data_IF_242752163506
#
_entry.id   IF_242752163506
#
_cell.length_a   1.000
_cell.length_b   1.000
_cell.length_c   1.000
_cell.angle_alpha   90.00
_cell.angle_beta   90.00
_cell.angle_gamma   90.00
#
_symmetry.space_group_name_H-M   'P 1'
#
loop_
_entity.id
_entity.type
_entity.pdbx_description
1 polymer ?
#
# COMPACT_ATOMS: atom_id res chain seq x y z
N UNK A 1 -24.21 -33.68 -44.79
CA UNK A 1 -23.11 -32.97 -44.10
C UNK A 1 -22.79 -31.39 -43.40
N UNK A 2 -22.92 -30.62 -44.38
CA UNK A 2 -23.41 -29.14 -43.85
C UNK A 2 -24.32 -28.76 -43.28
N UNK A 3 -25.27 -29.19 -42.83
CA UNK A 3 -26.16 -28.77 -41.89
C UNK A 3 -26.01 -29.09 -40.34
N UNK A 4 -25.43 -30.13 -40.15
CA UNK A 4 -25.13 -30.24 -38.79
C UNK A 4 -23.99 -29.17 -38.50
N UNK A 5 -23.33 -28.71 -38.85
CA UNK A 5 -22.01 -28.03 -38.60
C UNK A 5 -22.61 -26.44 -38.22
N UNK A 6 -23.52 -26.02 -39.39
CA UNK A 6 -24.23 -24.90 -38.70
C UNK A 6 -24.83 -24.93 -37.60
N UNK A 7 -25.64 -25.52 -37.04
CA UNK A 7 -26.00 -25.79 -35.86
C UNK A 7 -25.25 -25.67 -34.82
N UNK A 8 -24.38 -26.27 -34.65
CA UNK A 8 -23.47 -26.82 -33.80
C UNK A 8 -22.48 -25.04 -33.54
N UNK A 9 -22.35 -24.63 -34.59
CA UNK A 9 -21.69 -23.09 -34.71
C UNK A 9 -22.68 -22.58 -33.65
N UNK A 10 -24.21 -22.51 -33.84
CA UNK A 10 -25.39 -21.15 -33.38
C UNK A 10 -25.55 -21.77 -32.29
N UNK A 11 -25.59 -23.25 -31.44
CA UNK A 11 -25.28 -23.32 -30.23
C UNK A 11 -24.49 -23.22 -29.32
N UNK A 12 -23.59 -23.26 -29.76
CA UNK A 12 -21.96 -22.85 -29.09
C UNK A 12 -22.21 -21.37 -29.10
N UNK A 13 -22.56 -19.67 -30.39
CA UNK A 13 -22.65 -19.10 -30.16
C UNK A 13 -24.05 -18.46 -28.81
N UNK A 14 -24.83 -19.10 -28.73
CA UNK A 14 -26.00 -19.10 -27.89
C UNK A 14 -25.63 -19.44 -26.51
N UNK A 15 -25.08 -20.79 -26.26
CA UNK A 15 -24.32 -20.53 -24.85
C UNK A 15 -23.49 -19.95 -24.45
N UNK A 16 -22.62 -19.40 -25.27
CA UNK A 16 -21.76 -18.17 -25.04
C UNK A 16 -22.59 -16.98 -24.65
N UNK A 17 -23.77 -16.60 -25.27
CA UNK A 17 -24.54 -15.21 -24.58
C UNK A 17 -25.50 -15.82 -23.46
N UNK A 18 -25.36 -17.01 -22.79
CA UNK A 18 -26.83 -17.41 -21.57
C UNK A 18 -25.26 -17.96 -20.61
N UNK A 19 -24.28 -18.30 -20.51
CA UNK A 19 -23.58 -18.29 -19.51
C UNK A 19 -23.03 -17.04 -19.83
N UNK A 20 -22.86 -15.52 -19.19
CA UNK A 20 -22.16 -14.14 -19.26
C UNK A 20 -20.67 -15.08 -18.31
N UNK A 21 -19.82 -15.09 -19.26
CA UNK A 21 -18.48 -15.40 -19.10
C UNK A 21 -18.10 -13.87 -19.39
N UNK A 22 -18.19 -13.59 -17.65
CA UNK A 22 -17.85 -12.55 -16.96
C UNK A 22 -15.94 -12.49 -17.29
N UNK A 23 -15.42 -12.02 -18.24
CA UNK A 23 -14.21 -12.28 -18.46
C UNK A 23 -13.81 -11.47 -17.36
N UNK A 24 -13.47 -11.98 -16.25
CA UNK A 24 -12.82 -11.52 -15.06
C UNK A 24 -11.54 -10.48 -15.78
N UNK A 25 -11.88 -9.29 -15.68
CA UNK A 25 -10.90 -8.71 -16.08
C UNK A 25 -9.79 -8.14 -15.34
N UNK A 26 -9.06 -8.17 -14.83
CA UNK A 26 -7.82 -8.35 -14.09
C UNK A 26 -7.26 -6.82 -14.63
N UNK A 27 -7.62 -5.92 -13.32
CA UNK A 27 -7.65 -4.51 -13.11
C UNK A 27 -6.89 -4.45 -12.15
N UNK A 28 -5.53 -3.73 -12.30
CA UNK A 28 -4.88 -3.43 -11.19
C UNK A 28 -5.42 -2.53 -10.44
N UNK A 29 -5.02 -1.88 -9.52
CA UNK A 29 -5.91 -0.73 -8.53
C UNK A 29 -6.43 0.42 -9.10
N UNK A 30 -7.18 0.61 -8.79
CA UNK A 30 -7.84 2.34 -9.50
C UNK A 30 -7.35 3.33 -9.47
N UNK A 31 -6.13 3.83 -8.78
CA UNK A 31 -5.76 4.54 -8.06
C UNK A 31 -3.82 4.69 -9.21
N UNK A 32 -4.33 4.04 -9.81
CA UNK A 32 -2.75 3.26 -10.77
C UNK A 32 -3.15 3.98 -12.24
N UNK A 33 -2.49 4.76 -13.08
CA UNK A 33 -3.07 4.59 -14.51
C UNK A 33 -1.78 4.00 -15.09
N UNK A 34 -2.21 3.49 -16.26
CA UNK A 34 -1.46 2.77 -17.16
C UNK A 34 -1.35 3.75 -18.12
N UNK A 35 0.46 3.51 -18.35
CA UNK A 35 1.06 4.39 -19.71
C UNK A 35 1.40 3.29 -21.01
N UNK A 36 0.66 3.92 -21.90
CA UNK A 36 1.10 3.08 -23.06
C UNK A 36 2.43 3.10 -23.25
N UNK A 37 3.33 4.21 -23.46
CA UNK A 37 4.43 4.93 -23.47
C UNK A 37 5.63 4.05 -22.95
N UNK A 38 5.24 3.81 -21.58
CA UNK A 38 6.14 3.23 -21.11
C UNK A 38 5.99 1.49 -20.67
N UNK A 39 4.67 0.96 -21.06
CA UNK A 39 3.78 -0.38 -20.71
C UNK A 39 4.01 -0.52 -19.23
N UNK A 40 3.66 0.47 -18.38
CA UNK A 40 3.62 0.27 -16.50
C UNK A 40 2.56 1.02 -16.49
N UNK A 41 2.45 1.24 -14.95
CA UNK A 41 1.10 1.80 -13.94
C UNK A 41 2.39 3.01 -13.34
N UNK A 42 1.40 3.70 -13.26
CA UNK A 42 2.00 4.99 -12.18
C UNK A 42 1.02 5.56 -11.27
N UNK A 43 1.59 5.76 -10.25
CA UNK A 43 0.64 6.75 -9.10
C UNK A 43 1.28 7.54 -8.28
N UNK A 44 0.77 8.52 -8.31
CA UNK A 44 1.42 9.52 -7.37
C UNK A 44 0.76 9.44 -5.93
N UNK A 45 1.55 9.43 -5.32
CA UNK A 45 1.61 9.80 -3.54
C UNK A 45 1.92 11.19 -3.82
N UNK A 46 1.07 11.89 -2.99
CA UNK A 46 0.95 13.15 -2.40
C UNK A 46 1.30 13.75 -1.36
N UNK A 47 0.99 12.92 -0.84
CA UNK A 47 1.29 13.07 0.85
C UNK A 47 3.04 12.58 1.07
N UNK A 48 3.71 13.66 1.50
CA UNK A 48 5.23 13.50 1.78
C UNK A 48 6.00 12.26 2.67
N UNK A 49 6.47 11.63 2.16
CA UNK A 49 7.69 10.58 3.33
C UNK A 49 8.86 10.77 3.23
N UNK A 50 9.47 9.98 3.97
CA UNK A 50 10.87 9.88 3.87
C UNK A 50 11.00 8.96 2.60
N UNK A 51 12.46 9.06 1.96
CA UNK A 51 12.76 8.07 1.12
C UNK A 51 12.43 6.54 1.08
N UNK A 52 12.92 5.99 2.32
CA UNK A 52 12.75 4.61 2.64
C UNK A 52 11.17 4.45 2.70
N UNK A 53 10.15 5.06 3.48
CA UNK A 53 9.18 4.84 3.42
C UNK A 53 7.88 4.78 2.09
N UNK A 54 8.91 6.16 1.42
CA UNK A 54 8.16 5.98 -0.17
C UNK A 54 8.92 4.68 -0.90
N UNK A 55 9.71 4.18 -0.67
CA UNK A 55 10.33 3.02 -0.97
C UNK A 55 9.38 1.74 -0.85
N UNK A 56 9.20 1.54 0.81
CA UNK A 56 8.52 0.51 1.41
C UNK A 56 6.68 0.42 0.71
N UNK A 57 6.47 1.80 0.75
CA UNK A 57 5.05 1.64 0.11
C UNK A 57 4.83 1.35 -1.02
N UNK A 58 5.75 1.88 -1.97
CA UNK A 58 5.92 1.48 -3.25
C UNK A 58 5.65 -0.33 -3.58
N UNK A 59 6.80 -0.60 -2.86
CA UNK A 59 7.21 -2.31 -2.72
C UNK A 59 5.79 -2.85 -1.97
N UNK A 60 5.07 -2.09 -1.03
CA UNK A 60 4.15 -2.81 -0.32
C UNK A 60 2.89 -2.96 -1.62
N UNK A 61 2.56 -2.15 -1.94
CA UNK A 61 1.63 -1.97 -3.64
C UNK A 61 2.12 -3.08 -4.58
N UNK A 62 3.22 -3.83 -4.78
CA UNK A 62 4.02 -4.21 -5.82
C UNK A 62 4.02 -3.96 -6.97
N UNK A 63 4.91 -2.39 -6.76
CA UNK A 63 5.57 -1.65 -7.63
C UNK A 63 6.69 -1.09 -6.72
N UNK A 64 7.28 -0.19 -7.70
CA UNK A 64 8.76 0.31 -7.30
C UNK A 64 8.80 1.60 -7.20
N UNK A 65 9.62 2.48 -6.49
CA UNK A 65 9.98 3.92 -6.58
C UNK A 65 10.02 4.33 -7.70
N UNK A 66 9.56 5.20 -8.67
CA UNK A 66 9.74 5.39 -10.31
C UNK A 66 11.18 5.97 -10.24
N UNK A 67 11.76 5.42 -11.44
CA UNK A 67 13.15 6.28 -11.85
C UNK A 67 13.22 6.91 -13.21
N UNK A 68 13.70 7.83 -13.56
CA UNK A 68 13.48 8.51 -14.73
C UNK A 68 14.57 7.24 -16.14
N UNK A 69 14.93 5.90 -15.79
CA UNK A 69 15.60 5.67 -16.68
C UNK A 69 15.43 5.51 -17.82
N UNK A 70 14.57 6.06 -18.65
CA UNK A 70 14.50 6.60 -19.76
C UNK A 70 14.39 7.84 -20.03
N UNK A 71 13.74 8.56 -21.69
CA UNK A 71 13.31 9.62 -22.01
C UNK A 71 11.66 8.98 -21.56
N UNK A 72 11.13 8.07 -22.12
CA UNK A 72 10.18 7.81 -22.11
C UNK A 72 9.00 7.79 -20.49
N UNK A 73 10.17 7.19 -19.67
CA UNK A 73 9.96 7.19 -18.20
C UNK A 73 10.00 8.58 -18.10
N UNK A 74 11.08 9.40 -17.69
CA UNK A 74 11.12 10.74 -17.65
C UNK A 74 9.43 11.15 -18.24
N UNK A 75 9.37 11.46 -19.56
CA UNK A 75 8.03 12.21 -19.61
C UNK A 75 6.89 11.83 -18.89
N UNK A 76 6.79 10.14 -18.62
CA UNK A 76 5.39 9.87 -18.05
C UNK A 76 5.28 10.59 -16.60
N UNK A 77 6.76 10.67 -15.38
CA UNK A 77 6.93 11.54 -14.60
C UNK A 77 6.38 12.75 -14.60
N UNK A 78 7.03 13.53 -15.59
CA UNK A 78 6.57 14.69 -15.85
C UNK A 78 5.10 14.71 -15.82
N UNK A 79 4.60 13.91 -16.57
CA UNK A 79 2.99 13.90 -17.25
C UNK A 79 2.23 14.21 -16.05
N UNK A 80 2.97 12.96 -15.41
CA UNK A 80 2.25 13.07 -13.97
C UNK A 80 2.15 13.87 -12.79
N UNK A 81 3.29 14.62 -12.88
CA UNK A 81 3.25 15.66 -11.61
C UNK A 81 2.47 17.01 -12.16
N UNK A 82 2.36 17.21 -13.70
CA UNK A 82 1.77 18.08 -14.21
C UNK A 82 0.24 17.82 -14.15
N UNK A 83 -0.31 17.04 -13.88
CA UNK A 83 -1.75 16.48 -14.04
C UNK A 83 -2.08 16.56 -12.39
N UNK A 84 -1.38 16.64 -11.29
CA UNK A 84 -1.59 17.33 -9.75
C UNK A 84 -1.06 18.40 -9.48
N UNK A 85 -0.53 19.43 -10.28
CA UNK A 85 -0.14 20.54 -10.13
C UNK A 85 0.92 20.75 -9.30
N UNK A 86 2.11 19.59 -9.20
CA UNK A 86 3.01 19.53 -8.41
C UNK A 86 4.13 20.10 -9.63
N UNK A 87 4.16 22.14 -10.17
CA UNK A 87 4.85 22.36 -11.19
C UNK A 87 6.16 22.86 -10.80
N UNK A 88 6.12 22.92 -9.21
CA UNK A 88 7.37 23.84 -8.68
C UNK A 88 8.20 22.65 -7.52
N UNK A 89 7.35 21.32 -7.53
CA UNK A 89 7.53 20.60 -6.47
C UNK A 89 8.40 19.37 -7.16
N UNK A 90 9.73 19.02 -5.79
CA UNK A 90 10.79 18.17 -6.44
C UNK A 90 10.07 16.81 -5.43
N UNK A 91 10.02 15.56 -6.15
CA UNK A 91 9.69 14.16 -6.31
C UNK A 91 10.47 13.06 -5.99
N UNK A 92 10.60 12.28 -4.96
CA UNK A 92 11.51 11.34 -4.88
C UNK A 92 11.80 10.16 -6.04
N UNK A 93 12.80 9.92 -6.49
CA UNK A 93 12.87 8.93 -7.42
C UNK A 93 13.54 7.84 -6.86
N UNK A 94 13.67 6.04 -7.29
CA UNK A 94 14.15 5.13 -6.95
C UNK A 94 15.38 5.02 -6.64
N UNK A 95 16.50 6.14 -7.03
CA UNK A 95 18.02 6.21 -7.56
C UNK A 95 18.72 6.74 -5.86
N UNK A 96 19.40 5.81 -4.89
CA UNK A 96 19.98 6.43 -4.21
C UNK A 96 21.07 5.67 -4.02
N UNK A 97 21.54 6.40 -2.78
CA UNK A 97 23.21 6.26 -2.54
C UNK A 97 23.07 5.28 -1.24
N UNK A 98 22.83 5.36 -0.89
CA UNK A 98 22.09 4.71 0.76
C UNK A 98 23.20 3.33 1.13
N UNK A 99 23.81 2.59 -0.22
CA UNK A 99 24.86 1.61 0.95
C UNK A 99 26.27 1.92 0.53
N UNK A 100 26.47 3.34 -0.43
CA UNK A 100 28.18 3.49 -0.91
C UNK A 100 27.70 4.84 -1.21
N UNK A 101 28.40 5.68 -0.15
CA UNK A 101 29.03 7.43 -0.66
C UNK A 101 29.52 7.59 -2.09
N UNK A 102 28.25 8.29 -3.11
CA UNK A 102 28.92 8.67 -4.11
C UNK A 102 28.34 7.82 -5.50
N UNK A 103 28.23 6.41 -5.08
CA UNK A 103 27.59 5.33 -5.56
C UNK A 103 25.88 5.45 -5.81
N UNK A 104 25.21 5.98 -7.12
CA UNK A 104 23.93 5.38 -7.58
C UNK A 104 23.47 4.78 -8.34
N UNK A 105 22.03 4.21 -7.74
CA UNK A 105 21.80 3.46 -8.17
C UNK A 105 20.27 2.98 -8.05
N UNK A 106 19.60 3.03 -8.70
CA UNK A 106 17.75 2.34 -9.33
C UNK A 106 17.77 1.64 -7.79
N UNK A 107 16.80 1.17 -7.42
CA UNK A 107 15.84 0.05 -6.78
C UNK A 107 15.77 -1.27 -7.25
N UNK A 108 16.28 -0.81 -8.72
CA UNK A 108 16.38 -2.25 -9.51
C UNK A 108 18.11 -2.34 -9.78
N UNK A 109 18.74 -1.54 -9.27
CA UNK A 109 20.28 -1.96 -9.45
C UNK A 109 20.90 -1.25 -10.86
N UNK A 110 20.13 -0.48 -11.26
CA UNK A 110 20.67 0.25 -13.01
C UNK A 110 21.77 1.11 -11.87
N UNK A 111 23.05 1.52 -12.61
CA UNK A 111 23.66 2.45 -12.13
C UNK A 111 23.23 3.81 -13.18
N UNK A 112 23.73 5.09 -11.86
CA UNK A 112 22.93 6.14 -11.83
C UNK A 112 23.78 6.98 -13.91
N UNK A 113 24.88 6.46 -14.59
CA UNK A 113 25.50 6.15 -15.31
C UNK A 113 25.22 5.92 -16.74
N UNK A 114 23.92 5.22 -16.86
CA UNK A 114 22.90 4.45 -17.26
C UNK A 114 21.73 5.30 -17.73
N UNK A 115 21.46 6.31 -16.50
CA UNK A 115 20.38 6.88 -16.42
C UNK A 115 20.53 8.08 -17.45
N UNK A 116 19.60 8.71 -18.03
CA UNK A 116 19.43 9.84 -18.67
C UNK A 116 19.04 11.07 -17.97
N UNK A 117 19.55 11.34 -17.20
CA UNK A 117 19.36 12.22 -16.01
C UNK A 117 19.96 13.85 -16.74
N UNK A 118 19.39 14.70 -16.46
CA UNK A 118 19.42 16.45 -16.83
C UNK A 118 19.84 16.87 -15.05
N UNK A 119 20.76 17.38 -14.66
CA UNK A 119 21.06 18.13 -13.65
C UNK A 119 20.73 19.41 -13.21
N UNK A 120 19.85 20.07 -11.86
CA UNK A 120 19.38 21.16 -11.74
C UNK A 120 20.73 21.96 -11.82
N UNK A 121 20.72 23.48 -12.06
CA UNK A 121 21.50 24.09 -11.57
C UNK A 121 22.37 23.91 -10.65
N UNK A 122 23.58 23.83 -10.57
CA UNK A 122 24.96 23.57 -9.75
C UNK A 122 24.35 22.16 -8.81
N UNK A 123 23.61 21.22 -9.33
CA UNK A 123 23.70 19.83 -8.77
C UNK A 123 24.44 18.81 -9.66
N UNK A 124 24.77 17.50 -8.86
CA UNK A 124 24.85 17.56 -7.59
C UNK A 124 25.72 17.98 -7.21
N UNK A 125 25.46 18.57 -5.78
CA UNK A 125 26.51 19.46 -4.48
C UNK A 125 26.30 18.94 -3.57
N UNK A 126 26.02 17.23 -2.93
CA UNK A 126 25.85 17.09 -1.83
C UNK A 126 26.35 17.59 -0.55
N UNK A 127 25.25 18.32 -0.22
CA UNK A 127 25.19 19.87 0.41
C UNK A 127 25.29 18.99 1.89
N UNK A 128 26.22 19.62 2.57
CA UNK A 128 26.51 18.86 4.02
C UNK A 128 27.29 17.11 3.95
N UNK A 129 27.52 16.52 2.78
CA UNK A 129 27.60 15.27 2.68
C UNK A 129 26.33 14.45 3.07
N UNK A 130 25.52 14.98 2.98
CA UNK A 130 24.31 14.27 3.74
C UNK A 130 23.13 13.96 2.65
N UNK A 131 23.60 14.05 1.08
CA UNK A 131 22.34 13.67 0.17
C UNK A 131 22.60 12.24 -0.57
N UNK A 132 21.72 12.04 -0.18
CA UNK A 132 22.20 10.23 -0.92
C UNK A 132 20.80 10.05 -1.70
N UNK A 133 19.87 10.93 -2.03
CA UNK A 133 18.80 10.51 -2.52
C UNK A 133 18.24 11.30 -3.96
N UNK A 134 17.59 10.88 -5.07
CA UNK A 134 17.71 11.61 -6.27
C UNK A 134 16.31 11.92 -6.09
N UNK A 135 16.18 13.31 -6.43
CA UNK A 135 14.64 14.18 -7.14
C UNK A 135 14.38 14.23 -8.24
N UNK A 136 13.74 14.33 -8.70
CA UNK A 136 13.20 14.60 -10.07
C UNK A 136 12.36 15.91 -10.08
N UNK A 137 12.32 17.26 -11.10
CA UNK A 137 11.65 18.42 -10.94
C UNK A 137 10.43 18.06 -12.29
N UNK A 138 9.35 18.71 -12.33
CA UNK A 138 8.98 18.88 -13.06
C UNK A 138 8.75 19.27 -14.93
N UNK A 139 10.06 19.94 -14.51
CA UNK A 139 11.07 20.56 -16.04
C UNK A 139 12.31 19.57 -16.29
N UNK A 140 11.96 17.89 -15.75
CA UNK A 140 12.89 17.20 -16.11
C UNK A 140 13.62 17.09 -15.83
N UNK A 141 14.28 17.97 -14.33
CA UNK A 141 15.69 18.34 -14.00
C UNK A 141 16.08 17.68 -12.68
N UNK A 142 17.22 17.00 -12.24
CA UNK A 142 17.34 15.93 -11.09
C UNK A 142 18.33 16.90 -9.94
N UNK A 143 18.01 16.62 -9.09
CA UNK A 143 18.98 17.26 -7.70
C UNK A 143 19.25 16.12 -6.75
N UNK A 144 20.30 16.11 -5.67
CA UNK A 144 20.52 15.34 -4.88
C UNK A 144 19.41 15.61 -3.67
N UNK A 145 19.76 15.08 -2.47
CA UNK A 145 18.88 15.73 -1.52
C UNK A 145 18.84 14.79 -0.04
N UNK A 146 18.80 15.35 1.16
CA UNK A 146 19.17 14.03 1.80
C UNK A 146 17.62 13.37 2.24
N UNK A 147 17.73 11.91 2.06
CA UNK A 147 16.39 11.29 2.50
C UNK A 147 15.53 10.89 3.73
N UNK A 148 15.92 11.91 4.41
CA UNK A 148 15.26 11.98 5.39
C UNK A 148 14.16 13.06 5.59
N UNK A 149 14.41 13.66 4.16
CA UNK A 149 12.95 15.46 4.34
C UNK A 149 12.12 14.62 3.77
N UNK A 150 10.70 14.52 4.24
CA UNK A 150 9.25 14.44 3.32
C UNK A 150 9.28 15.17 2.23
N UNK A 151 9.22 14.16 0.90
CA UNK A 151 8.48 14.64 -0.25
C UNK A 151 7.74 13.91 -1.02
N UNK A 152 6.93 14.32 -2.04
CA UNK A 152 5.98 13.50 -2.61
C UNK A 152 6.63 12.55 -3.68
N UNK A 153 6.20 10.98 -4.16
CA UNK A 153 6.80 10.24 -4.81
C UNK A 153 5.83 9.83 -5.70
N UNK A 154 6.54 8.90 -6.72
CA UNK A 154 6.01 8.22 -7.77
C UNK A 154 5.97 6.56 -7.56
N UNK A 155 5.26 5.79 -7.48
CA UNK A 155 4.88 4.29 -7.39
C UNK A 155 4.89 3.67 -9.39
N UNK A 156 5.80 3.18 -9.47
CA UNK A 156 5.66 2.37 -10.78
C UNK A 156 5.88 0.73 -10.92
N UNK A 157 4.86 0.33 -11.70
CA UNK A 157 5.14 -1.19 -11.92
C UNK A 157 5.07 -1.22 -13.53
N UNK A 158 5.48 -1.91 -13.84
CA UNK A 158 6.08 -2.50 -15.30
C UNK A 158 5.42 -3.63 -15.27
N UNK A 159 5.21 -4.08 -16.78
CA UNK A 159 3.64 -4.86 -17.03
C UNK A 159 2.98 -4.46 -18.34
N UNK A 160 1.99 -6.01 -18.45
CA UNK A 160 0.89 -5.54 -19.25
C UNK A 160 -0.20 -5.06 -18.44
N UNK A 161 -1.04 -4.37 -18.90
CA UNK A 161 -2.70 -3.87 -18.52
C UNK A 161 -3.08 -4.26 -17.56
N UNK A 162 -3.03 -6.12 -18.03
CA UNK A 162 -3.87 -6.91 -16.82
C UNK A 162 -2.71 -7.34 -15.69
N UNK A 163 -3.39 -7.37 -14.39
CA UNK A 163 -2.58 -7.64 -13.95
C UNK A 163 -3.80 -8.48 -12.93
N UNK A 164 -3.23 -9.83 -12.51
CA UNK A 164 -4.32 -10.68 -11.72
C UNK A 164 -3.88 -10.04 -10.25
N UNK A 165 -4.84 -9.87 -9.66
CA UNK A 165 -5.30 -10.12 -8.10
C UNK A 165 -5.99 -11.28 -7.27
N UNK A 166 -5.48 -11.01 -6.43
CA UNK A 166 -6.49 -12.68 -5.16
C UNK A 166 -7.98 -11.94 -5.12
N UNK A 167 -8.89 -12.99 -4.48
CA UNK A 167 -9.88 -12.54 -3.72
C UNK A 167 -9.67 -11.70 -2.56
N UNK A 168 -8.47 -11.00 -2.41
CA UNK A 168 -8.03 -10.12 -1.54
C UNK A 168 -8.27 -8.88 -2.37
N UNK A 169 -8.37 -8.61 -3.77
CA UNK A 169 -8.17 -7.28 -4.41
C UNK A 169 -6.63 -7.27 -4.27
N UNK A 170 -5.93 -8.24 -4.09
CA UNK A 170 -4.10 -7.61 -4.08
C UNK A 170 -4.04 -8.56 -4.22
N UNK A 171 -1.91 -8.21 -5.29
CA UNK A 171 -1.48 -9.27 -5.89
C UNK A 171 -0.35 -10.01 -4.52
N UNK A 172 -0.73 -9.84 -3.17
CA UNK A 172 -0.11 -10.41 -2.06
C UNK A 172 -0.61 -11.17 -1.87
N UNK A 173 -0.32 -12.60 -1.81
CA UNK A 173 -0.66 -13.98 -1.67
C UNK A 173 -0.87 -14.21 -0.43
N UNK A 174 -0.11 -13.72 0.94
CA UNK A 174 -0.58 -13.51 2.20
C UNK A 174 -1.44 -13.07 2.97
N UNK A 175 -2.25 -12.31 2.26
CA UNK A 175 -3.82 -11.90 2.22
C UNK A 175 -4.84 -12.82 1.88
N UNK A 176 -5.38 -13.12 3.13
CA UNK A 176 -6.42 -14.35 3.12
C UNK A 176 -7.48 -14.03 3.45
N UNK A 177 -8.74 -14.82 2.36
CA UNK A 177 -10.12 -14.21 2.78
C UNK A 177 -10.68 -14.89 3.42
N UNK A 178 -11.59 -14.32 4.76
CA UNK A 178 -12.31 -14.85 5.72
C UNK A 178 -13.57 -14.79 5.27
N UNK A 179 -14.46 -16.02 4.82
CA UNK A 179 -16.12 -15.94 4.61
C UNK A 179 -17.08 -15.27 5.67
N UNK A 180 -16.55 -16.02 6.95
CA UNK A 180 -17.38 -15.55 8.02
C UNK A 180 -17.52 -13.84 8.41
N UNK A 181 -16.31 -12.81 8.13
CA UNK A 181 -16.31 -11.77 8.10
C UNK A 181 -16.26 -10.62 6.76
N UNK A 182 -15.94 -11.88 5.66
CA UNK A 182 -15.99 -11.17 4.46
C UNK A 182 -15.08 -10.43 4.11
N UNK A 183 -13.79 -10.17 5.14
CA UNK A 183 -12.88 -9.61 4.96
C UNK A 183 -11.57 -10.23 4.88
N UNK A 184 -10.29 -9.67 4.36
CA UNK A 184 -8.56 -10.33 4.60
C UNK A 184 -8.47 -9.48 5.69
N UNK A 185 -7.21 -10.92 5.60
CA UNK A 185 -6.39 -10.48 6.75
C UNK A 185 -4.88 -11.33 6.70
N UNK A 186 -4.04 -10.31 6.98
CA UNK A 186 -2.15 -10.63 7.11
C UNK A 186 -1.92 -11.03 7.99
N UNK A 187 -1.09 -11.74 8.77
CA UNK A 187 -0.17 -11.52 9.65
C UNK A 187 1.51 -11.40 9.49
N UNK A 188 1.90 -10.32 9.80
CA UNK A 188 2.75 -9.78 9.83
C UNK A 188 3.90 -10.42 10.85
N UNK A 189 4.96 -10.93 10.55
CA UNK A 189 5.80 -11.98 11.22
C UNK A 189 6.97 -11.22 11.12
N UNK A 190 7.41 -9.75 10.75
CA UNK A 190 8.41 -9.02 11.20
C UNK A 190 7.64 -7.70 11.95
N UNK A 191 8.30 -7.64 12.98
CA UNK A 191 8.59 -7.51 13.94
C UNK A 191 7.85 -5.76 13.72
N UNK A 192 7.12 -4.82 14.42
CA UNK A 192 7.55 -3.36 14.14
C UNK A 192 6.64 -2.80 15.32
N UNK A 193 6.87 -1.54 15.43
CA UNK A 193 6.73 -0.77 16.56
C UNK A 193 4.93 -0.57 15.85
N UNK A 194 3.91 -0.02 16.74
CA UNK A 194 2.75 0.14 16.40
C UNK A 194 2.36 1.33 15.06
N UNK A 195 3.25 2.55 15.16
CA UNK A 195 3.18 3.24 14.37
C UNK A 195 3.58 2.63 12.74
N UNK A 196 4.68 1.85 12.67
CA UNK A 196 5.03 1.29 11.87
C UNK A 196 4.31 0.28 10.88
N UNK A 197 3.52 -0.46 12.07
CA UNK A 197 2.62 -1.57 11.88
C UNK A 197 1.30 -0.69 11.33
N UNK A 198 1.01 0.71 11.23
CA UNK A 198 -0.24 0.93 11.36
C UNK A 198 0.42 1.64 9.66
N UNK A 199 1.99 2.34 9.54
CA UNK A 199 1.94 2.60 8.09
C UNK A 199 2.29 1.31 7.45
N UNK A 200 2.50 0.04 7.42
CA UNK A 200 2.25 -0.92 6.79
C UNK A 200 1.39 -1.59 6.32
N UNK A 201 0.18 -1.58 7.52
CA UNK A 201 -1.16 -1.66 6.91
C UNK A 201 -1.67 -0.81 5.65
N UNK A 202 -1.19 0.49 6.18
CA UNK A 202 -2.20 1.46 5.32
C UNK A 202 -1.39 1.19 3.77
N UNK A 203 -0.05 0.69 3.68
CA UNK A 203 0.32 0.83 2.58
C UNK A 203 0.29 -0.43 1.31
N UNK A 204 -0.54 -1.58 2.68
CA UNK A 204 -1.30 -2.22 1.64
C UNK A 204 -2.35 -2.03 1.31
N UNK A 205 -3.12 -1.08 1.31
CA UNK A 205 -4.44 -0.73 1.36
C UNK A 205 -5.26 -1.00 2.38
N UNK A 206 -4.71 -1.54 3.53
CA UNK A 206 -5.69 -2.12 4.92
C UNK A 206 -5.44 -0.77 6.14
N UNK A 207 -5.77 -1.56 7.19
CA UNK A 207 -5.32 -0.80 7.97
C UNK A 207 -5.11 -2.19 9.23
N UNK A 208 -4.69 -1.95 10.55
CA UNK A 208 -4.56 -2.66 11.34
C UNK A 208 -5.81 -3.37 11.74
N UNK A 209 -5.97 -4.57 11.79
CA UNK A 209 -6.96 -5.12 11.96
C UNK A 209 -8.40 -4.66 13.01
N UNK A 210 -9.47 -4.37 13.09
CA UNK A 210 -10.10 -4.26 14.42
C UNK A 210 -11.08 -5.26 14.71
N UNK A 211 -11.33 -5.74 15.85
CA UNK A 211 -12.37 -6.57 16.40
C UNK A 211 -13.56 -5.90 16.12
N UNK A 212 -14.72 -6.44 15.30
CA UNK A 212 -16.15 -5.47 15.75
C UNK A 212 -17.23 -6.23 16.03
N UNK A 213 -16.94 -7.54 16.63
CA UNK A 213 -17.34 -8.95 16.63
C UNK A 213 -17.14 -10.26 16.96
N UNK A 214 -17.70 -11.03 18.01
CA UNK A 214 -17.37 -12.59 18.08
C UNK A 214 -16.55 -13.16 16.89
N UNK A 215 -17.32 -13.04 15.91
CA UNK A 215 -16.57 -13.78 14.82
C UNK A 215 -15.36 -13.41 14.16
N UNK A 216 -15.27 -11.82 14.45
CA UNK A 216 -13.88 -11.48 13.82
C UNK A 216 -12.67 -11.96 14.83
N UNK A 217 -12.87 -11.93 16.31
CA UNK A 217 -12.59 -12.16 17.53
C UNK A 217 -12.19 -13.76 17.20
N UNK A 218 -13.15 -14.76 16.77
CA UNK A 218 -12.46 -16.32 16.05
C UNK A 218 -11.43 -16.03 14.44
N UNK A 219 -11.78 -15.24 13.97
CA UNK A 219 -11.39 -15.55 12.80
C UNK A 219 -9.83 -15.07 13.35
N UNK A 220 -9.50 -14.09 13.75
CA UNK A 220 -7.93 -13.38 14.24
C UNK A 220 -7.45 -14.45 15.16
N UNK A 221 -8.33 -14.74 15.95
CA UNK A 221 -7.83 -15.98 17.30
C UNK A 221 -6.96 -17.52 15.89
N UNK A 222 -7.69 -17.08 14.83
CA UNK A 222 -7.48 -18.29 13.72
C UNK A 222 -6.21 -18.12 12.95
N UNK A 223 -6.28 -16.75 12.55
CA UNK A 223 -5.05 -16.04 11.92
C UNK A 223 -3.75 -16.35 13.18
N UNK A 224 -3.74 -16.19 14.13
CA UNK A 224 -2.82 -15.66 14.69
C UNK A 224 -2.31 -17.51 15.03
N UNK A 225 -3.18 -18.65 15.37
CA UNK A 225 -3.02 -20.32 15.10
C UNK A 225 -2.23 -20.63 14.10
N UNK A 226 -2.42 -20.21 13.06
CA UNK A 226 -1.84 -20.19 12.09
C UNK A 226 -0.39 -19.92 11.61
N UNK A 227 -0.47 -18.91 12.84
CA UNK A 227 1.42 -18.26 13.03
C UNK A 227 2.01 -18.43 13.93
N UNK A 228 2.58 -19.69 14.63
CA UNK A 228 3.17 -20.05 16.03
C UNK A 228 4.01 -19.56 15.86
N UNK A 229 5.06 -19.12 17.41
CA UNK A 229 6.18 -18.56 17.97
C UNK A 229 6.91 -18.91 17.00
N UNK A 230 7.42 -20.36 16.43
CA UNK A 230 8.66 -20.77 15.42
C UNK A 230 8.34 -20.34 14.00
N UNK A 231 7.51 -20.04 13.63
CA UNK A 231 7.22 -18.98 12.19
C UNK A 231 7.61 -17.70 12.80
N UNK A 232 7.51 -16.88 13.97
CA UNK A 232 8.07 -15.96 13.70
C UNK A 232 9.47 -15.41 14.10
N UNK A 233 10.30 -14.63 13.60
CA UNK A 233 11.21 -14.67 13.94
C UNK A 233 12.10 -13.03 15.03
N UNK A 234 12.65 -13.71 15.68
CA UNK A 234 13.60 -12.62 16.63
C UNK A 234 13.23 -12.85 17.98
N UNK A 235 13.44 -12.24 19.29
CA UNK A 235 13.50 -12.48 20.04
C UNK A 235 12.57 -11.71 21.10
N UNK A 236 11.09 -11.27 20.98
CA UNK A 236 10.29 -10.69 21.40
C UNK A 236 8.92 -11.48 21.68
N UNK A 237 8.05 -10.28 22.36
CA UNK A 237 6.75 -11.18 23.07
C UNK A 237 6.14 -11.68 21.47
N UNK A 238 5.91 -13.24 21.37
CA UNK A 238 5.45 -13.63 20.17
C UNK A 238 3.90 -13.82 20.57
N UNK A 239 3.28 -14.01 21.70
CA UNK A 239 2.03 -14.70 22.40
C UNK A 239 0.88 -13.53 21.73
N UNK A 240 1.68 -12.13 21.87
CA UNK A 240 1.04 -10.70 21.54
C UNK A 240 0.87 -10.07 19.89
N UNK A 241 0.06 -9.50 19.71
CA UNK A 241 0.04 -9.20 17.87
C UNK A 241 -0.61 -7.51 18.17
N UNK A 242 0.04 -6.78 17.60
CA UNK A 242 -0.52 -5.00 17.18
C UNK A 242 -1.86 -5.55 16.31
N UNK A 243 -3.16 -4.96 16.88
CA UNK A 243 -4.13 -4.59 16.34
C UNK A 243 -4.71 -2.73 16.23
N UNK A 244 -5.71 -2.55 15.24
CA UNK A 244 -6.14 -1.38 15.41
C UNK A 244 -6.73 -0.13 16.19
N UNK A 245 -6.16 -0.23 17.43
CA UNK A 245 -6.89 0.67 18.14
C UNK A 245 -5.36 1.18 19.72
N UNK A 246 -5.93 2.19 20.01
CA UNK A 246 -5.17 3.21 20.24
C UNK A 246 -5.79 3.69 21.66
N UNK A 247 -5.20 4.88 22.79
CA UNK A 247 -5.83 5.73 23.40
C UNK A 247 -5.68 7.34 22.93
N UNK A 248 -5.16 7.69 22.19
CA UNK A 248 -5.19 8.43 20.98
C UNK A 248 -4.26 9.73 22.47
N UNK A 249 -3.91 9.24 23.10
CA UNK A 249 -3.21 10.57 23.73
C UNK A 249 -3.87 10.54 25.03
N UNK A 250 -5.12 9.85 25.84
CA UNK A 250 -6.11 9.82 26.99
C UNK A 250 -6.13 8.65 27.33
N UNK A 251 -5.39 8.05 28.29
CA UNK A 251 -5.41 6.83 28.48
C UNK A 251 -7.08 6.44 29.38
N UNK A 252 -7.38 5.02 28.95
CA UNK A 252 -8.85 5.17 29.32
C UNK A 252 -9.70 5.27 28.41
N UNK A 253 -9.18 6.15 27.11
CA UNK A 253 -10.40 6.36 25.71
C UNK A 253 -9.65 5.42 24.79
N UNK A 254 -10.10 4.04 24.77
CA UNK A 254 -9.03 3.48 23.50
C UNK A 254 -10.20 3.70 22.59
N UNK A 255 -9.73 3.80 21.70
CA UNK A 255 -10.75 3.78 20.18
C UNK A 255 -10.42 3.14 18.91
N UNK A 256 -10.30 2.64 18.38
CA UNK A 256 -10.42 2.06 16.83
C UNK A 256 -9.37 3.27 16.02
N UNK A 257 -8.71 2.56 15.70
CA UNK A 257 -7.63 3.87 14.40
C UNK A 257 -8.71 4.31 13.21
N UNK A 258 -10.15 4.13 13.06
CA UNK A 258 -11.52 4.52 12.57
C UNK A 258 -11.86 5.97 13.60
N UNK A 259 -11.61 6.01 14.91
CA UNK A 259 -12.15 6.69 15.91
C UNK A 259 -12.91 6.31 17.12
N UNK A 260 -13.78 5.33 16.44
CA UNK A 260 -14.57 4.73 17.23
C UNK A 260 -14.47 4.16 18.69
N UNK A 261 -15.01 4.54 19.31
CA UNK A 261 -15.04 3.54 20.70
C UNK A 261 -15.22 1.92 20.84
N UNK A 262 -14.16 1.07 21.33
CA UNK A 262 -13.79 -0.38 21.42
C UNK A 262 -15.48 -0.89 21.57
N UNK A 263 -16.45 -0.25 22.56
CA UNK A 263 -17.24 -0.80 22.72
C UNK A 263 -18.91 -0.41 21.34
N UNK A 264 -18.60 0.83 20.48
CA UNK A 264 -19.13 0.71 19.28
C UNK A 264 -18.84 0.21 17.99
N UNK A 265 -17.32 -0.33 18.01
CA UNK A 265 -16.89 -1.15 16.83
C UNK A 265 -17.48 -2.54 17.80
N UNK A 266 -17.68 -3.02 18.79
CA UNK A 266 -18.34 -3.97 18.42
C UNK A 266 -17.68 -5.23 19.67
N UNK A 267 -16.48 -4.95 19.63
CA UNK A 267 -15.66 -5.57 21.18
C UNK A 267 -14.88 -4.74 21.67
N UNK A 268 -15.39 -5.65 23.43
CA UNK A 268 -14.43 -4.70 24.24
C UNK A 268 -13.50 -5.56 25.42
N UNK A 269 -13.54 -6.75 25.23
CA UNK A 269 -12.99 -7.65 25.74
C UNK A 269 -11.61 -7.52 25.99
N UNK A 270 -10.97 -7.47 26.84
CA UNK A 270 -10.20 -7.07 27.71
C UNK A 270 -9.34 -8.78 28.14
N UNK A 271 -8.58 -9.46 28.40
CA UNK A 271 -7.53 -10.06 29.38
C UNK A 271 -7.85 -9.29 30.73
N UNK A 272 -8.32 -10.43 31.75
CA UNK A 272 -8.27 -10.09 33.38
C UNK A 272 -7.16 -9.11 33.73
N UNK A 273 -7.14 -8.32 34.44
CA UNK A 273 -6.54 -7.18 34.85
C UNK A 273 -5.73 -6.10 33.58
N UNK A 274 -6.76 -6.41 32.02
CA UNK A 274 -6.12 -5.41 31.19
C UNK A 274 -7.19 -4.65 30.95
N UNK A 275 -6.97 -3.62 30.85
CA UNK A 275 -6.29 -2.37 30.57
C UNK A 275 -5.00 -1.73 31.64
N UNK A 276 -4.25 -2.14 31.71
CA UNK A 276 -3.83 -1.88 33.03
C UNK A 276 -2.68 -0.59 33.16
N UNK A 277 -2.50 -0.17 32.07
CA UNK A 277 -1.33 0.86 31.49
C UNK A 277 -0.03 0.82 32.23
N UNK A 278 0.60 -0.55 32.15
CA UNK A 278 1.80 -1.08 33.08
C UNK A 278 2.86 0.47 33.10
N UNK A 279 3.73 0.85 33.38
CA UNK A 279 4.39 1.65 34.25
C UNK A 279 4.05 3.08 33.42
N UNK A 280 2.71 2.98 33.05
CA UNK A 280 2.13 4.17 32.71
C UNK A 280 2.52 4.41 31.31
N UNK A 281 2.59 3.55 30.26
CA UNK A 281 3.08 4.24 28.89
C UNK A 281 2.65 3.02 27.63
N UNK A 282 1.51 2.41 28.47
CA UNK A 282 1.17 1.70 27.27
C UNK A 282 -0.19 2.32 26.95
N UNK A 283 -0.14 2.69 25.91
CA UNK A 283 -1.29 3.70 25.05
C UNK A 283 -1.61 3.09 23.90
N UNK A 284 -1.31 1.99 23.28
CA UNK A 284 -1.99 1.03 21.88
C UNK A 284 -1.88 -0.31 21.86
N UNK A 285 -3.42 -0.89 20.96
CA UNK A 285 -3.73 -1.77 21.26
C UNK A 285 -2.92 -3.08 20.70
N UNK A 286 -3.30 -4.31 21.35
CA UNK A 286 -2.86 -5.73 20.77
C UNK A 286 -3.74 -6.48 21.73
N UNK A 287 -3.67 -7.68 20.80
CA UNK A 287 -4.44 -9.18 21.38
C UNK A 287 -3.13 -10.58 21.56
N UNK A 288 -4.18 -11.23 22.75
CA UNK A 288 -3.68 -12.62 22.51
C UNK A 288 -3.40 -13.32 21.88
N UNK A 289 -3.07 -14.02 22.32
CA UNK A 289 -3.71 -15.46 20.92
C UNK A 289 -5.10 -16.28 21.24
N UNK A 290 -5.62 -15.50 22.28
CA UNK A 290 -7.03 -15.83 22.80
C UNK A 290 -7.82 -14.84 21.96
N UNK A 291 -7.40 -13.92 21.12
CA UNK A 291 -7.94 -12.62 20.32
C UNK A 291 -9.00 -11.70 21.78
N UNK A 292 -8.22 -12.05 23.32
CA UNK A 292 -8.39 -10.91 24.20
C UNK A 292 -7.48 -9.89 24.18
N UNK A 293 -8.27 -8.83 24.11
CA UNK A 293 -7.92 -7.33 24.22
C UNK A 293 -6.51 -6.76 25.13
N UNK A 294 -5.92 -6.33 24.56
CA UNK A 294 -4.39 -6.12 26.07
C UNK A 294 -3.79 -4.49 25.35
N UNK A 295 -3.62 -3.45 26.05
CA UNK A 295 -2.78 -2.35 26.17
C UNK A 295 -1.69 -2.93 26.21
N UNK A 296 -0.53 -1.94 25.39
CA UNK A 296 1.01 -2.08 25.64
C UNK A 296 1.58 -0.96 25.32
N UNK A 297 2.77 -0.81 25.43
CA UNK A 297 3.50 0.57 24.74
C UNK A 297 3.92 0.14 23.74
N UNK A 298 3.66 1.72 22.34
CA UNK A 298 3.19 1.57 21.41
C UNK A 298 4.90 1.36 20.52
N UNK A 299 6.10 1.49 21.14
CA UNK A 299 7.59 1.73 20.52
C UNK A 299 8.19 0.09 20.66
N UNK A 300 7.68 -1.00 21.06
CA UNK A 300 8.06 -2.27 20.72
C UNK A 300 8.01 -3.18 19.51
N UNK A 301 8.97 -3.91 19.36
CA UNK A 301 8.99 -4.60 17.87
C UNK A 301 8.27 -6.01 18.53
N UNK A 302 6.55 -5.99 17.84
CA UNK A 302 5.78 -6.81 17.78
C UNK A 302 5.22 -7.37 16.50
N UNK A 303 4.69 -8.89 16.18
CA UNK A 303 3.86 -8.89 14.93
C UNK A 303 2.89 -8.11 15.21
N UNK A 304 2.21 -8.15 14.09
CA UNK A 304 0.73 -7.06 13.96
C UNK A 304 -0.10 -7.70 13.00
N UNK A 305 -1.44 -7.30 12.80
CA UNK A 305 -2.31 -8.15 11.89
C UNK A 305 -3.11 -6.63 11.09
N UNK A 306 -2.59 -6.93 9.76
CA UNK A 306 -3.21 -5.94 8.91
C UNK A 306 -4.69 -6.89 8.57
N UNK A 307 -5.75 -5.86 8.44
CA UNK A 307 -7.10 -5.95 7.51
C UNK A 307 -7.29 -5.55 6.54
N UNK A 308 -7.83 -5.81 5.27
CA UNK A 308 -8.65 -5.47 4.13
C UNK A 308 -9.76 -5.39 3.92
N UNK A 309 -10.70 -4.67 3.24
CA UNK A 309 -12.04 -4.99 2.53
C UNK A 309 -11.42 -5.62 1.03
N UNK A 310 -12.13 -6.50 0.55
CA UNK A 310 -11.77 -7.08 -0.46
C UNK A 310 -12.39 -6.10 -1.50
N UNK A 311 -13.20 -5.18 -1.55
CA UNK A 311 -13.59 -4.44 -2.78
C UNK A 311 -12.70 -2.83 -2.47
N UNK A 312 -11.60 -3.04 -1.77
CA UNK A 312 -11.27 -1.31 -1.61
C UNK A 312 -9.49 -1.79 -1.54
N UNK A 313 -8.69 -0.83 -2.81
CA UNK A 313 -9.63 0.08 -3.19
C UNK A 313 -10.05 -0.96 -4.63
N UNK A 314 -11.22 -0.04 -5.09
CA UNK A 314 -12.04 -0.32 -6.63
C UNK A 314 -11.35 -1.29 -7.08
N UNK A 315 -11.48 -2.10 -8.17
CA UNK A 315 -10.92 -2.87 -8.97
C UNK A 315 -11.50 -1.50 -10.56
N UNK A 316 -10.40 -1.23 -10.98
CA UNK A 316 -10.85 -0.59 -12.35
C UNK A 316 -11.84 -1.16 -13.39
N UNK A 317 -12.76 -0.94 -13.58
CA UNK A 317 -13.38 -1.47 -14.83
C UNK A 317 -12.73 -0.75 -15.91
N UNK A 318 -11.92 -1.29 -17.22
CA UNK A 318 -11.78 -0.43 -18.23
C UNK A 318 -12.60 0.10 -18.61
N UNK A 319 -12.15 1.66 -18.83
CA UNK A 319 -12.89 2.21 -19.60
C UNK A 319 -13.25 2.24 -21.17
N UNK A 320 -13.88 1.81 -21.29
CA UNK A 320 -14.31 1.66 -22.81
C UNK A 320 -13.86 3.28 -23.53
N UNK A 321 -13.46 3.34 -24.60
CA UNK A 321 -12.55 4.75 -25.22
C UNK A 321 -13.97 5.47 -25.46
N UNK A 322 -14.88 5.54 -24.79
CA UNK A 322 -16.00 6.77 -24.89
C UNK A 322 -16.19 7.66 -23.75
N UNK A 323 -16.01 8.80 -23.65
CA UNK A 323 -15.92 9.34 -22.77
C UNK A 323 -15.36 10.34 -21.63
N UNK A 324 -14.63 11.40 -21.69
CA UNK A 324 -13.90 11.66 -20.83
C UNK A 324 -14.92 12.58 -20.35
N UNK A 325 -15.91 12.14 -19.78
CA UNK A 325 -17.02 13.27 -18.57
C UNK A 325 -15.85 13.99 -17.70
N UNK A 326 -15.56 14.62 -17.91
CA UNK A 326 -14.90 15.92 -16.81
C UNK A 326 -15.96 15.72 -15.95
N UNK A 327 -16.18 15.46 -14.50
CA UNK A 327 -17.23 15.81 -13.56
C UNK A 327 -17.36 17.35 -13.64
N UNK A 328 -18.78 17.47 -13.81
CA UNK A 328 -19.15 19.24 -13.80
C UNK A 328 -18.84 19.59 -12.49
N UNK A 329 -18.86 18.91 -11.01
CA UNK A 329 -18.90 18.88 -9.80
C UNK A 329 -17.88 20.16 -9.28
N UNK A 330 -17.11 19.66 -10.04
CA UNK A 330 -15.61 20.64 -9.14
C UNK A 330 -15.81 22.17 -9.73
N UNK A 331 -16.75 22.68 -10.77
CA UNK A 331 -16.64 23.83 -11.41
C UNK A 331 -17.40 24.99 -10.55
N UNK A 332 -18.29 24.25 -10.02
CA UNK A 332 -18.97 25.48 -9.54
C UNK A 332 -18.61 25.96 -7.82
N UNK A 333 -17.33 26.00 -7.27
CA UNK A 333 -16.65 26.30 -6.08
C UNK A 333 -15.43 27.24 -6.18
N UNK A 334 -15.58 27.86 -7.73
CA UNK A 334 -14.33 28.62 -7.64
C UNK A 334 -15.19 30.06 -8.23
N UNK A 335 -16.12 30.48 -8.09
CA UNK A 335 -16.75 31.51 -8.35
C UNK A 335 -16.92 32.57 -7.07
#
# INVERSE_FOLDING_TARGET
MYTVFCIMKTLIQCFVLIFGLHSMECAFTCDYKYSLLTKGWFKLQVVPETWQDARLRCSLQGAVLASPTSSAMAAEMRHTMKNFFLQDTEIFTGIHATFSSQSYYTVDGIPLSKIPLVWANNEPDNFGNKERCITFNSNGSAADRMCDQPRPYICFRSGEKEVLTNRCGTVDDEYHYYAKTKKCYKFHRVPGSFERAHFVCSAENGHLAIINSEDEAEVLRKVFADNPDSSIPGSFRKEVAYIGFHDWGTWGDFRTVHGETLKEAGYDKFVSGEPNNYEKIEHCGSIYRSALLNDLYCSGPLPFICEKDPAYPPVCQPTTDEGIEIDKRFKNQVE
#
